data_IF_503873616908
#
_entry.id   IF_503873616908
#
_cell.length_a   1.000
_cell.length_b   1.000
_cell.length_c   1.000
_cell.angle_alpha   90.00
_cell.angle_beta   90.00
_cell.angle_gamma   90.00
#
_symmetry.space_group_name_H-M   'P 1'
#
loop_
_entity.id
_entity.type
_entity.pdbx_description
1 polymer ?
#
# COMPACT_ATOMS: atom_id res chain seq x y z
N UNK A 1 32.10 -17.86 -71.65
CA UNK A 1 32.54 -17.69 -70.00
C UNK A 1 32.06 -16.50 -69.97
N UNK A 2 30.56 -15.58 -69.27
CA UNK A 2 30.54 -14.56 -68.69
C UNK A 2 30.26 -14.45 -67.15
N UNK A 3 30.66 -14.35 -66.29
CA UNK A 3 30.34 -14.18 -65.05
C UNK A 3 28.95 -13.10 -64.91
N UNK A 4 28.00 -13.23 -64.24
CA UNK A 4 26.81 -12.79 -63.36
C UNK A 4 27.37 -12.08 -62.46
N UNK A 5 27.55 -10.89 -62.04
CA UNK A 5 27.44 -10.38 -60.81
C UNK A 5 26.21 -9.75 -60.12
N UNK A 6 25.79 -10.71 -58.94
CA UNK A 6 24.68 -10.20 -58.66
C UNK A 6 24.74 -8.79 -57.93
N UNK A 7 23.89 -7.90 -57.80
CA UNK A 7 23.81 -7.07 -56.55
C UNK A 7 22.82 -7.01 -55.56
N UNK A 8 23.52 -6.65 -54.29
CA UNK A 8 22.69 -7.37 -53.35
C UNK A 8 21.75 -5.66 -53.08
N UNK A 9 20.99 -5.55 -53.04
CA UNK A 9 20.27 -3.94 -52.81
C UNK A 9 19.99 -4.14 -50.95
N UNK A 10 20.67 -3.28 -51.12
CA UNK A 10 20.84 -3.14 -49.18
C UNK A 10 19.65 -1.87 -48.75
N UNK A 11 18.59 -1.41 -49.62
CA UNK A 11 17.66 -0.43 -49.31
C UNK A 11 16.24 -0.82 -48.44
N UNK A 12 16.30 -1.76 -47.80
CA UNK A 12 14.98 -1.66 -47.78
C UNK A 12 14.56 -2.09 -45.78
N UNK A 13 16.00 -1.74 -44.69
CA UNK A 13 15.67 -2.12 -43.83
C UNK A 13 15.40 -1.17 -42.56
N UNK A 14 15.33 0.25 -43.04
CA UNK A 14 15.50 0.99 -42.06
C UNK A 14 14.19 2.16 -41.33
N UNK A 15 12.90 1.81 -41.43
CA UNK A 15 11.72 2.79 -41.87
C UNK A 15 10.99 1.88 -40.39
N UNK A 16 10.86 0.64 -39.90
CA UNK A 16 10.70 0.24 -39.00
C UNK A 16 10.25 0.61 -37.40
N UNK A 17 11.85 1.28 -37.21
CA UNK A 17 12.08 1.14 -35.48
C UNK A 17 11.72 2.75 -34.78
N UNK A 18 11.45 3.64 -36.11
CA UNK A 18 10.62 5.10 -34.73
C UNK A 18 9.49 4.56 -34.29
N UNK A 19 8.96 3.77 -35.09
CA UNK A 19 7.59 3.89 -34.66
C UNK A 19 7.01 3.02 -33.03
N UNK A 20 7.74 2.18 -32.81
CA UNK A 20 7.62 1.45 -31.46
C UNK A 20 8.32 2.15 -30.29
N UNK A 21 9.32 2.98 -30.37
CA UNK A 21 9.79 3.96 -29.61
C UNK A 21 8.88 4.81 -28.65
N UNK A 22 8.10 5.35 -29.98
CA UNK A 22 7.33 6.69 -29.96
C UNK A 22 6.04 6.46 -29.20
N UNK A 23 5.11 4.75 -28.68
CA UNK A 23 4.61 3.83 -28.63
C UNK A 23 4.94 3.96 -26.92
N UNK A 24 5.99 4.06 -26.35
CA UNK A 24 6.73 3.49 -25.17
C UNK A 24 6.47 4.92 -24.18
N UNK A 25 6.59 5.70 -25.17
CA UNK A 25 6.69 6.74 -24.74
C UNK A 25 5.16 7.36 -24.05
N UNK A 26 3.97 7.20 -25.37
CA UNK A 26 2.80 7.52 -24.65
C UNK A 26 2.44 6.89 -23.84
N UNK A 27 2.44 6.05 -23.51
CA UNK A 27 1.90 5.17 -22.40
C UNK A 27 2.45 5.24 -21.07
N UNK A 28 3.75 5.95 -21.02
CA UNK A 28 4.42 6.33 -19.54
C UNK A 28 4.19 7.55 -19.08
N UNK A 29 4.05 8.49 -20.11
CA UNK A 29 2.85 9.91 -20.12
C UNK A 29 1.60 9.48 -19.74
N UNK A 30 0.79 9.17 -20.25
CA UNK A 30 -0.90 9.06 -19.74
C UNK A 30 -0.75 8.42 -18.61
N UNK A 31 -0.12 7.48 -18.28
CA UNK A 31 -0.15 6.72 -16.41
C UNK A 31 0.32 7.73 -15.75
N UNK A 32 1.34 8.66 -15.80
CA UNK A 32 2.06 9.70 -14.93
C UNK A 32 0.62 10.73 -14.83
N UNK A 33 0.46 11.30 -15.79
CA UNK A 33 -0.99 12.12 -15.76
C UNK A 33 -2.30 11.37 -14.98
N UNK A 34 -2.73 10.11 -15.29
CA UNK A 34 -3.92 9.79 -14.73
C UNK A 34 -3.60 9.40 -12.93
N UNK A 35 -2.64 9.99 -12.74
CA UNK A 35 -2.11 9.11 -11.21
C UNK A 35 -1.94 10.38 -10.79
N UNK A 36 -1.61 10.94 -11.49
CA UNK A 36 -1.86 13.07 -11.04
C UNK A 36 -3.10 13.66 -10.93
N UNK A 37 -3.78 13.29 -11.84
CA UNK A 37 -5.40 13.46 -11.76
C UNK A 37 -6.60 12.74 -10.70
N UNK A 38 -6.03 11.32 -10.11
CA UNK A 38 -6.67 10.50 -9.19
C UNK A 38 -6.10 11.28 -7.99
N UNK A 39 -4.68 11.79 -7.25
CA UNK A 39 -4.13 12.40 -6.80
C UNK A 39 -5.04 13.49 -6.08
N UNK A 40 -5.13 14.34 -7.01
CA UNK A 40 -5.42 15.47 -6.79
C UNK A 40 -7.63 15.27 -6.61
N UNK A 41 -8.08 14.57 -7.28
CA UNK A 41 -9.45 14.07 -6.88
C UNK A 41 -9.69 13.14 -5.84
N UNK A 42 -8.87 12.65 -5.28
CA UNK A 42 -8.82 12.06 -3.86
C UNK A 42 -8.23 13.32 -2.21
N UNK A 43 -7.97 14.70 -2.98
CA UNK A 43 -7.65 15.44 -2.07
C UNK A 43 -6.33 15.14 -1.20
N UNK A 44 -5.24 14.02 -1.53
CA UNK A 44 -4.31 13.83 -0.97
C UNK A 44 -2.91 14.42 -0.56
N UNK A 45 -2.70 15.97 -1.76
CA UNK A 45 -2.00 17.16 -1.69
C UNK A 45 -2.07 17.39 0.01
N UNK A 46 -0.78 17.56 0.31
CA UNK A 46 -0.94 18.17 2.06
C UNK A 46 -0.47 16.96 2.61
N UNK A 47 -1.27 15.73 2.54
CA UNK A 47 -1.51 14.64 3.49
C UNK A 47 -0.55 13.06 2.64
N UNK A 48 -0.45 13.04 1.95
CA UNK A 48 0.21 11.90 1.40
C UNK A 48 1.21 12.53 0.25
N UNK A 49 2.46 11.41 0.53
CA UNK A 49 3.35 11.85 -0.15
C UNK A 49 2.85 11.53 -1.76
N UNK A 50 3.28 11.83 -3.09
CA UNK A 50 2.66 12.01 -4.22
C UNK A 50 3.65 10.11 -4.83
N UNK A 51 4.69 10.26 -4.05
CA UNK A 51 5.79 9.16 -4.69
C UNK A 51 5.70 7.59 -3.96
N UNK A 52 4.81 8.25 -2.96
CA UNK A 52 4.05 6.89 -1.62
C UNK A 52 2.91 6.66 -2.28
N UNK A 53 1.89 7.63 -2.76
CA UNK A 53 0.76 6.64 -3.38
C UNK A 53 1.42 6.25 -4.88
N UNK A 54 1.72 6.81 -5.66
CA UNK A 54 2.13 5.96 -6.94
C UNK A 54 2.65 4.60 -6.67
N UNK A 55 3.57 4.49 -5.72
CA UNK A 55 4.40 3.17 -5.34
C UNK A 55 2.97 2.01 -4.46
N UNK A 56 1.96 2.96 -3.89
CA UNK A 56 0.72 1.94 -3.82
C UNK A 56 -0.45 1.43 -4.72
N UNK A 57 -0.47 2.75 -5.41
CA UNK A 57 -1.07 2.25 -6.49
C UNK A 57 -0.62 1.31 -7.69
N UNK A 58 0.93 1.54 -7.97
CA UNK A 58 1.02 0.30 -8.58
C UNK A 58 1.18 -1.29 -8.35
N UNK A 59 1.42 -1.12 -6.57
CA UNK A 59 1.19 -2.31 -5.66
C UNK A 59 0.26 -2.70 -6.16
N UNK A 60 -1.15 -1.83 -6.08
CA UNK A 60 -2.63 -2.24 -5.75
C UNK A 60 -2.95 -3.06 -7.56
N UNK A 61 -2.27 -2.46 -8.24
CA UNK A 61 -2.31 -2.87 -9.83
C UNK A 61 -2.12 -4.39 -10.41
N UNK A 62 -0.65 -4.43 -9.30
CA UNK A 62 -0.45 -5.69 -9.92
C UNK A 62 -0.68 -6.76 -8.86
N UNK A 63 -1.37 -6.70 -8.23
CA UNK A 63 -1.82 -7.95 -7.30
C UNK A 63 -3.15 -8.19 -7.71
N UNK A 64 -2.82 -9.50 -7.69
CA UNK A 64 -4.23 -10.71 -8.72
C UNK A 64 -5.11 -11.40 -7.38
N UNK A 65 -6.28 -11.64 -8.16
CA UNK A 65 -6.98 -12.08 -7.56
C UNK A 65 -7.78 -11.09 -6.01
N UNK A 66 -7.71 -9.94 -6.12
CA UNK A 66 -8.37 -9.07 -5.21
C UNK A 66 -10.00 -8.62 -5.23
N UNK A 67 -10.41 -8.84 -4.92
CA UNK A 67 -11.93 -9.21 -4.88
C UNK A 67 -13.03 -8.13 -4.34
N UNK A 68 -12.08 -6.60 -3.82
CA UNK A 68 -12.88 -5.16 -3.42
C UNK A 68 -11.90 -4.47 -4.08
N UNK A 69 -12.47 -3.05 -4.99
CA UNK A 69 -11.84 -2.18 -5.31
C UNK A 69 -11.46 -1.01 -4.29
N UNK A 70 -10.75 -1.80 -3.40
CA UNK A 70 -10.83 -1.27 -1.94
C UNK A 70 -8.83 -0.75 -2.22
N UNK A 71 -7.95 0.06 -2.19
CA UNK A 71 -6.60 0.66 -1.87
C UNK A 71 -6.84 1.10 0.39
N UNK A 72 -5.97 0.41 0.54
CA UNK A 72 -5.83 1.15 2.21
C UNK A 72 -3.80 1.34 1.62
N UNK A 73 -3.69 2.51 2.19
CA UNK A 73 -2.64 3.11 2.24
C UNK A 73 -2.10 3.49 3.82
N UNK A 74 -0.95 2.41 4.61
CA UNK A 74 -0.37 3.26 5.72
C UNK A 74 1.15 3.37 5.56
N UNK A 75 0.88 4.86 5.93
CA UNK A 75 2.10 5.55 5.47
C UNK A 75 3.15 5.70 6.87
N UNK A 76 3.87 4.52 7.23
CA UNK A 76 4.70 4.77 8.23
C UNK A 76 5.81 5.47 8.45
N UNK A 77 6.20 6.62 7.55
CA UNK A 77 7.31 7.00 7.03
C UNK A 77 6.79 8.27 8.08
N UNK A 78 6.09 8.77 8.22
CA UNK A 78 5.28 9.58 9.09
C UNK A 78 5.16 9.30 10.42
N UNK A 79 5.35 10.07 11.62
CA UNK A 79 4.91 9.84 13.32
C UNK A 79 3.62 9.62 13.56
N UNK A 80 3.44 8.84 14.54
CA UNK A 80 2.30 8.20 14.67
C UNK A 80 1.06 9.22 15.20
N UNK A 81 1.73 10.59 15.53
CA UNK A 81 1.22 12.00 16.05
C UNK A 81 -0.24 12.24 14.58
N UNK A 82 0.43 12.21 13.31
CA UNK A 82 -0.15 11.99 12.25
C UNK A 82 -1.48 11.64 12.36
N UNK A 83 -2.34 11.62 10.90
CA UNK A 83 -3.05 10.72 10.41
C UNK A 83 -2.56 10.08 9.25
N UNK A 84 -2.13 8.72 9.21
CA UNK A 84 -1.06 8.06 8.39
C UNK A 84 -1.88 6.40 7.69
N UNK A 85 -3.06 6.37 7.98
CA UNK A 85 -3.88 5.52 7.29
C UNK A 85 -4.46 6.06 6.26
N UNK A 86 -5.07 5.70 5.35
CA UNK A 86 -5.73 6.29 4.12
C UNK A 86 -6.76 4.59 3.50
N UNK A 87 -8.15 5.54 3.48
CA UNK A 87 -8.67 3.82 3.00
C UNK A 87 -9.46 4.55 1.66
N UNK A 88 -9.16 4.01 0.37
CA UNK A 88 -9.79 4.64 -0.81
C UNK A 88 -10.81 3.53 -1.72
N UNK A 89 -11.50 4.13 -2.08
CA UNK A 89 -12.63 3.48 -2.97
C UNK A 89 -11.74 3.73 -4.26
N UNK A 90 -11.18 2.89 -5.16
CA UNK A 90 -10.80 2.83 -6.48
C UNK A 90 -11.87 2.40 -7.64
N UNK A 91 -12.60 1.66 -6.98
CA UNK A 91 -13.85 2.36 -7.87
C UNK A 91 -14.74 3.93 -8.45
N UNK A 92 -14.66 3.99 -7.24
CA UNK A 92 -15.68 5.80 -6.48
C UNK A 92 -14.75 6.66 -7.13
N UNK A 93 -13.16 6.45 -7.46
CA UNK A 93 -12.42 7.69 -6.87
C UNK A 93 -12.66 8.17 -5.26
N UNK A 94 -12.91 7.54 -4.81
CA UNK A 94 -12.96 8.43 -3.22
C UNK A 94 -12.54 8.14 -2.19
N UNK A 95 -11.60 8.95 -1.53
CA UNK A 95 -10.95 8.81 -0.20
C UNK A 95 -12.33 8.14 1.19
N UNK A 96 -12.43 7.11 1.28
CA UNK A 96 -13.32 6.89 2.65
C UNK A 96 -12.51 7.39 4.14
N UNK A 97 -11.39 6.47 4.61
CA UNK A 97 -10.98 7.46 5.79
C UNK A 97 -9.67 7.75 5.37
N UNK A 98 -9.59 9.06 6.39
CA UNK A 98 -7.97 9.16 6.63
C UNK A 98 -8.07 9.47 8.10
N UNK A 99 -7.35 8.40 8.86
CA UNK A 99 -7.12 8.46 10.38
C UNK A 99 -5.88 8.11 10.65
N UNK A 100 -5.89 7.98 12.30
CA UNK A 100 -4.56 7.38 12.73
C UNK A 100 -4.30 5.58 12.33
N UNK A 101 -2.86 5.72 13.06
CA UNK A 101 -2.67 3.78 12.88
C UNK A 101 -1.54 3.97 13.81
N UNK A 102 -1.37 2.78 14.57
CA UNK A 102 -0.23 2.14 15.31
C UNK A 102 0.37 1.37 14.64
N UNK A 103 1.69 1.66 15.41
CA UNK A 103 3.09 0.46 14.64
C UNK A 103 2.94 -0.51 15.98
N UNK A 104 4.38 -1.24 15.51
CA UNK A 104 4.86 -2.54 16.49
C UNK A 104 5.52 -1.63 17.29
N UNK A 105 6.23 -2.38 18.52
CA UNK A 105 6.54 -1.33 19.98
C UNK A 105 8.11 -1.28 19.71
N UNK A 106 8.40 -2.56 19.02
CA UNK A 106 9.97 -2.60 18.49
C UNK A 106 10.10 -1.98 17.08
N UNK A 107 8.72 -1.31 16.62
CA UNK A 107 9.58 -0.19 15.10
C UNK A 107 9.90 1.17 15.50
N UNK A 108 9.78 1.87 16.67
CA UNK A 108 10.05 2.82 17.15
C UNK A 108 9.44 3.36 18.00
N UNK A 109 9.71 4.28 18.73
CA UNK A 109 8.82 5.50 19.82
C UNK A 109 7.46 5.84 19.07
N UNK A 110 8.12 7.13 18.74
CA UNK A 110 6.77 8.33 17.99
C UNK A 110 7.08 7.70 16.39
N UNK A 111 8.05 7.72 15.50
CA UNK A 111 8.23 7.29 14.11
C UNK A 111 8.52 5.76 14.01
N UNK A 112 7.92 5.32 13.43
CA UNK A 112 9.02 3.79 12.99
C UNK A 112 9.64 3.57 11.83
N UNK A 113 10.92 3.31 12.69
CA UNK A 113 12.17 3.36 11.62
C UNK A 113 12.65 1.45 11.78
N UNK A 114 12.03 0.97 12.17
CA UNK A 114 12.37 -0.74 12.09
C UNK A 114 11.32 -1.31 11.94
N UNK A 115 11.28 -2.87 10.51
CA UNK A 115 10.80 -3.25 10.57
C UNK A 115 11.13 -4.15 10.24
N UNK A 116 9.76 -5.41 10.24
CA UNK A 116 10.66 -7.05 10.07
C UNK A 116 9.87 -7.79 9.53
N UNK A 117 9.98 -8.94 8.99
CA UNK A 117 9.23 -10.13 8.39
C UNK A 117 9.59 -11.53 9.92
N UNK A 118 9.99 -11.24 10.75
CA UNK A 118 10.88 -12.03 11.68
C UNK A 118 9.66 -12.44 12.83
N UNK A 119 9.30 -13.73 12.88
CA UNK A 119 8.52 -14.18 14.04
C UNK A 119 8.89 -13.26 15.07
N UNK A 120 8.25 -12.79 16.25
CA UNK A 120 8.23 -12.48 17.59
C UNK A 120 9.23 -11.09 17.37
N UNK A 121 9.30 -10.55 16.60
CA UNK A 121 9.69 -9.26 16.56
C UNK A 121 9.38 -8.07 17.38
N UNK A 122 7.67 -8.00 17.07
CA UNK A 122 6.95 -6.76 17.54
C UNK A 122 7.41 -5.75 17.07
N UNK A 123 8.08 -5.69 15.42
CA UNK A 123 7.77 -4.81 15.02
C UNK A 123 6.80 -5.19 13.52
N UNK A 124 6.53 -3.95 12.95
CA UNK A 124 5.42 -3.62 12.15
C UNK A 124 6.33 -4.20 10.76
N UNK A 125 5.45 -4.61 9.40
CA UNK A 125 6.00 -4.98 8.76
C UNK A 125 5.34 -3.77 6.80
N UNK A 126 6.21 -4.09 6.44
CA UNK A 126 6.34 -3.64 5.13
C UNK A 126 5.55 -3.93 4.13
N UNK A 127 5.31 -3.47 2.58
CA UNK A 127 4.89 -4.03 1.38
C UNK A 127 3.85 -4.41 1.53
N UNK A 128 3.12 -4.80 0.47
CA UNK A 128 1.61 -5.21 0.16
C UNK A 128 0.96 -6.53 1.02
N UNK A 129 -0.29 -6.36 1.33
CA UNK A 129 -1.23 -7.00 2.39
C UNK A 129 -2.26 -7.50 1.29
N UNK A 130 -2.73 -8.53 1.48
CA UNK A 130 -4.13 -8.28 1.04
C UNK A 130 -4.92 -9.03 2.44
N UNK A 131 -6.44 -8.55 2.40
CA UNK A 131 -7.17 -8.66 3.49
C UNK A 131 -8.06 -10.00 3.57
N UNK A 132 -7.93 -10.52 4.42
CA UNK A 132 -8.44 -12.23 4.54
C UNK A 132 -9.70 -12.09 5.16
N UNK A 133 -9.70 -13.14 6.19
CA UNK A 133 -11.23 -13.09 7.03
C UNK A 133 -11.53 -12.45 8.15
N UNK A 134 -12.28 -11.99 8.87
CA UNK A 134 -12.51 -11.90 9.77
C UNK A 134 -13.07 -12.51 11.12
N UNK A 135 -12.54 -12.49 12.26
CA UNK A 135 -12.71 -13.36 13.50
C UNK A 135 -12.65 -12.24 14.99
N UNK A 136 -13.78 -12.85 15.57
CA UNK A 136 -13.61 -12.00 17.28
C UNK A 136 -12.22 -12.85 18.20
N UNK A 137 -11.11 -12.51 18.70
CA UNK A 137 -9.93 -12.57 19.14
C UNK A 137 -10.04 -11.45 20.46
N UNK A 138 -8.60 -11.60 20.90
CA UNK A 138 -8.60 -10.85 22.57
C UNK A 138 -8.74 -9.34 22.16
N UNK A 139 -8.33 -9.29 20.90
CA UNK A 139 -8.68 -7.47 20.69
C UNK A 139 -9.69 -7.16 19.69
N UNK A 140 -10.79 -8.06 20.27
CA UNK A 140 -11.96 -7.86 19.79
C UNK A 140 -11.86 -8.46 18.42
N UNK A 141 -13.20 -7.45 17.28
CA UNK A 141 -13.36 -8.14 15.73
C UNK A 141 -12.18 -7.32 15.12
N UNK A 142 -11.06 -8.44 14.95
CA UNK A 142 -10.13 -8.23 14.29
C UNK A 142 -10.03 -8.91 12.48
N UNK A 143 -9.00 -8.33 11.75
CA UNK A 143 -9.07 -8.50 10.01
C UNK A 143 -7.47 -9.11 10.09
N UNK A 144 -8.00 -10.80 9.50
CA UNK A 144 -6.07 -11.40 8.98
C UNK A 144 -5.86 -10.84 8.31
N UNK A 145 -4.67 -11.05 8.14
CA UNK A 145 -3.78 -10.23 6.73
C UNK A 145 -3.35 -11.38 6.10
N UNK A 146 -2.72 -11.67 4.95
CA UNK A 146 -2.08 -12.36 3.66
C UNK A 146 -0.80 -11.20 3.54
N UNK A 147 0.14 -11.53 3.67
CA UNK A 147 1.30 -10.90 3.08
C UNK A 147 2.04 -11.17 1.78
N UNK A 148 2.00 -10.25 0.87
CA UNK A 148 2.16 -10.31 -0.42
C UNK A 148 3.97 -10.27 -0.76
N UNK A 149 4.36 -9.92 0.65
CA UNK A 149 5.75 -8.94 -0.25
C UNK A 149 6.86 -10.24 0.24
N UNK A 150 7.35 -11.16 -0.67
CA UNK A 150 8.36 -11.86 -0.16
C UNK A 150 9.66 -11.32 0.96
N UNK A 151 9.91 -11.77 1.59
CA UNK A 151 10.82 -11.16 2.31
C UNK A 151 11.24 -9.96 3.46
N UNK A 152 9.86 -9.11 3.37
CA UNK A 152 9.44 -8.26 3.71
C UNK A 152 7.96 -8.17 4.62
N UNK A 153 7.09 -8.96 4.17
CA UNK A 153 5.83 -9.49 4.92
C UNK A 153 5.23 -11.11 5.13
N UNK A 154 5.87 -11.47 4.08
CA UNK A 154 5.48 -13.19 3.89
C UNK A 154 4.95 -14.39 5.08
N UNK A 155 5.72 -13.62 6.19
CA UNK A 155 5.34 -14.37 7.34
C UNK A 155 4.13 -13.66 8.73
N UNK A 156 3.54 -12.74 7.37
CA UNK A 156 2.23 -11.68 8.64
C UNK A 156 1.21 -12.74 9.12
N UNK A 157 0.63 -13.76 8.34
CA UNK A 157 0.06 -14.99 9.15
C UNK A 157 0.17 -15.59 10.28
N UNK A 158 1.71 -16.22 10.16
CA UNK A 158 1.79 -16.61 10.86
C UNK A 158 2.56 -15.91 12.12
N UNK A 159 2.59 -14.88 12.15
CA UNK A 159 3.08 -13.44 13.19
C UNK A 159 1.74 -13.32 13.79
N UNK A 160 0.96 -14.03 13.48
CA UNK A 160 -0.68 -13.36 13.77
C UNK A 160 -0.80 -11.86 13.25
N UNK A 161 -0.43 -11.26 12.43
CA UNK A 161 -0.79 -9.59 11.94
C UNK A 161 -1.65 -9.77 11.35
N UNK A 162 -2.64 -8.97 12.45
CA UNK A 162 -4.01 -8.39 12.17
C UNK A 162 -4.31 -7.27 12.15
N UNK A 163 -5.54 -6.18 11.46
CA UNK A 163 -5.80 -5.15 11.86
C UNK A 163 -6.86 -5.50 12.91
N UNK A 164 -6.85 -4.53 13.86
CA UNK A 164 -7.77 -4.29 15.21
C UNK A 164 -8.06 -2.93 15.93
N UNK A 165 -8.93 -2.86 16.50
CA UNK A 165 -9.24 -1.71 17.61
C UNK A 165 -8.71 -1.83 18.69
N UNK A 166 -7.73 -0.95 18.96
CA UNK A 166 -7.73 -0.65 20.56
C UNK A 166 -7.62 0.81 20.71
N UNK A 167 -7.41 0.84 22.39
CA UNK A 167 -7.56 2.18 22.89
C UNK A 167 -6.68 2.78 23.16
N UNK A 168 -5.52 2.59 22.90
CA UNK A 168 -4.14 3.25 22.71
C UNK A 168 -4.04 3.83 20.99
N UNK A 169 -4.69 3.64 20.26
CA UNK A 169 -4.28 4.34 19.37
C UNK A 169 -5.42 4.91 19.01
N UNK A 170 -6.05 5.70 19.52
CA UNK A 170 -7.26 6.68 19.74
C UNK A 170 -6.43 8.08 20.19
N UNK A 171 -7.01 8.92 19.65
CA UNK A 171 -7.33 10.52 19.56
C UNK A 171 -6.80 10.65 21.04
N UNK A 172 -7.17 10.29 21.83
CA UNK A 172 -7.89 10.63 22.95
C UNK A 172 -5.97 9.87 24.17
N UNK A 173 -5.53 8.74 23.94
CA UNK A 173 -4.41 8.57 24.23
C UNK A 173 -3.55 8.94 23.58
N UNK A 174 -3.38 9.86 22.69
CA UNK A 174 -2.26 10.62 21.65
C UNK A 174 -2.48 12.03 22.40
N UNK A 175 -3.33 12.78 22.86
CA UNK A 175 -3.58 13.95 23.68
C UNK A 175 -2.93 13.62 24.69
N UNK A 176 -3.23 12.34 25.47
CA UNK A 176 -2.51 12.43 26.92
C UNK A 176 -1.21 12.03 26.84
N UNK A 177 -0.92 11.53 25.91
CA UNK A 177 1.21 10.58 25.97
C UNK A 177 1.55 11.57 24.90
N UNK A 178 1.50 12.42 23.75
CA UNK A 178 1.62 13.23 22.95
C UNK A 178 2.42 11.95 22.33
N UNK A 179 1.85 11.10 22.01
CA UNK A 179 2.15 10.14 20.70
C UNK A 179 1.25 8.82 21.12
N UNK A 180 0.64 7.88 20.25
CA UNK A 180 -0.03 6.75 20.07
C UNK A 180 0.62 5.78 21.19
N UNK A 181 0.06 4.51 21.39
CA UNK A 181 0.33 3.40 21.90
C UNK A 181 0.77 2.16 21.00
N UNK A 182 1.24 1.66 20.78
CA UNK A 182 2.00 0.45 20.06
C UNK A 182 1.55 -1.05 20.28
N UNK A 183 1.99 -1.69 18.77
CA UNK A 183 1.06 -2.87 19.00
C UNK A 183 2.47 -3.75 19.02
N UNK A 184 2.04 -5.25 19.05
CA UNK A 184 3.31 -6.56 18.79
C UNK A 184 3.39 -6.21 17.12
N UNK A 185 3.12 -5.47 16.13
CA UNK A 185 3.44 -5.46 14.93
C UNK A 185 2.31 -5.21 13.86
N UNK A 186 1.14 -5.54 14.37
CA UNK A 186 0.01 -5.24 13.73
C UNK A 186 -0.94 -3.87 13.55
N UNK A 187 -0.83 -3.30 12.49
CA UNK A 187 -1.51 -2.15 12.37
C UNK A 187 -2.82 -1.81 13.15
N UNK A 188 -2.73 -1.63 14.31
CA UNK A 188 -3.85 -0.91 15.38
C UNK A 188 -4.71 0.27 14.88
N UNK A 189 -5.60 0.53 14.93
CA UNK A 189 -7.07 1.54 14.73
C UNK A 189 -7.70 1.87 15.68
N UNK A 190 -7.97 3.25 15.77
CA UNK A 190 -8.75 3.77 16.72
C UNK A 190 -9.99 2.94 16.92
N UNK A 191 -10.29 2.74 18.29
CA UNK A 191 -11.29 1.44 18.35
C UNK A 191 -12.68 1.82 17.89
N UNK A 192 -13.05 3.51 18.13
CA UNK A 192 -14.21 3.67 17.43
C UNK A 192 -14.83 4.09 16.35
N UNK A 193 -13.56 3.49 15.12
CA UNK A 193 -13.65 3.87 14.11
C UNK A 193 -13.39 2.38 13.58
N UNK A 194 -12.69 1.15 14.41
CA UNK A 194 -11.99 -0.05 13.56
C UNK A 194 -12.50 -0.88 13.12
N UNK A 195 -14.26 -0.89 13.44
CA UNK A 195 -15.00 -1.90 13.14
C UNK A 195 -15.60 -1.62 11.68
N UNK A 196 -15.92 -0.06 11.31
CA UNK A 196 -16.23 0.21 9.96
C UNK A 196 -15.30 0.35 9.46
N UNK A 197 -14.34 0.85 9.67
CA UNK A 197 -13.06 0.37 8.33
C UNK A 197 -12.76 -1.34 8.36
N UNK A 198 -12.85 -1.72 8.96
CA UNK A 198 -12.41 -3.11 8.65
C UNK A 198 -13.22 -3.97 7.71
N UNK A 199 -14.95 -3.40 8.38
CA UNK A 199 -15.90 -3.82 7.62
C UNK A 199 -15.67 -3.50 5.84
N UNK A 200 -14.86 -2.24 5.86
CA UNK A 200 -15.27 -1.15 4.14
C UNK A 200 -13.84 -2.56 3.50
N UNK A 201 -12.84 -2.96 4.09
CA UNK A 201 -11.68 -3.68 3.79
C UNK A 201 -11.61 -4.75 3.70
N UNK A 202 -12.25 -5.89 4.26
CA UNK A 202 -12.24 -7.37 4.68
C UNK A 202 -12.64 -7.92 3.53
N UNK A 203 -12.01 -9.25 3.31
CA UNK A 203 -12.42 -10.34 2.33
C UNK A 203 -11.62 -9.65 0.93
N UNK A 204 -10.44 -9.43 0.47
CA UNK A 204 -9.53 -9.41 -0.15
C UNK A 204 -9.75 -8.05 -1.45
N UNK A 205 -9.08 -7.16 -0.24
CA UNK A 205 -8.71 -5.96 -0.73
C UNK A 205 -7.18 -5.55 -0.06
N UNK A 206 -6.61 -4.35 -0.47
CA UNK A 206 -5.39 -4.48 -0.65
C UNK A 206 -4.97 -3.22 0.50
N UNK A 207 -3.61 -3.65 0.93
CA UNK A 207 -2.98 -2.78 1.87
C UNK A 207 -1.62 -2.62 1.45
N UNK A 208 -1.26 -1.39 1.11
CA UNK A 208 0.35 -1.07 1.24
C UNK A 208 1.12 -0.72 1.98
N UNK A 209 1.34 -0.68 3.09
CA UNK A 209 2.57 -0.17 3.80
C UNK A 209 4.20 0.11 3.39
N UNK A 210 4.00 1.45 4.14
CA UNK A 210 4.55 2.42 2.85
C UNK A 210 5.64 2.73 4.52
N UNK A 211 7.09 2.72 4.49
CA UNK A 211 8.09 3.58 6.01
C UNK A 211 9.46 3.39 5.35
#
# INVERSE_FOLDING_TARGET
MRQARGNIDWQRGWLLLPLLLISLIWSSTADASWDQSLYRQLGLAGKLDKQTFRQALNSYQTVRHKRKPILTIIDYSKPSTQRRLFVIDMKRHKLLYHTWVSHGRNSGELAAKHFSNQLNSRQSSLGVYRTAETYLGKHGYSLRLDGLSPGKNSNARKRAIVVHGAAYANPTHLRKYDKLGRSWGCPALPKEQARAIIDTIKGGSVIYAHG
#
